data_IF_135559632031
#
_entry.id   IF_135559632031
#
_cell.length_a   1.000
_cell.length_b   1.000
_cell.length_c   1.000
_cell.angle_alpha   90.00
_cell.angle_beta   90.00
_cell.angle_gamma   90.00
#
_symmetry.space_group_name_H-M   'P 1'
#
loop_
_entity.id
_entity.type
_entity.pdbx_description
1 polymer ?
#
# COMPACT_ATOMS: atom_id res chain seq x y z
N UNK A 1 -44.64 72.68 -13.08
CA UNK A 1 -44.70 71.85 -14.39
C UNK A 1 -43.35 71.14 -14.79
N UNK A 2 -43.63 69.26 -14.77
CA UNK A 2 -43.20 68.67 -15.55
C UNK A 2 -41.93 68.14 -14.90
N UNK A 3 -41.85 66.92 -14.37
CA UNK A 3 -41.27 65.86 -14.43
C UNK A 3 -40.27 65.13 -15.54
N UNK A 4 -39.38 64.72 -15.10
CA UNK A 4 -38.57 63.82 -15.98
C UNK A 4 -37.76 62.79 -15.09
N UNK A 5 -37.99 61.19 -14.90
CA UNK A 5 -37.50 61.07 -14.11
C UNK A 5 -36.83 60.19 -15.07
N UNK A 6 -35.36 59.76 -14.30
CA UNK A 6 -34.43 59.03 -15.22
C UNK A 6 -33.88 57.93 -14.42
N UNK A 7 -34.49 56.61 -14.76
CA UNK A 7 -34.43 55.55 -14.23
C UNK A 7 -32.59 54.91 -14.53
N UNK A 8 -32.09 55.15 -13.40
CA UNK A 8 -30.68 54.55 -13.84
C UNK A 8 -30.84 52.92 -13.13
N UNK A 9 -30.80 51.96 -14.63
CA UNK A 9 -30.52 50.74 -14.20
C UNK A 9 -29.30 50.16 -13.49
N UNK A 10 -29.00 49.70 -12.27
CA UNK A 10 -28.13 49.38 -11.87
C UNK A 10 -27.81 47.57 -12.30
N UNK A 11 -26.82 47.66 -12.95
CA UNK A 11 -26.88 46.09 -13.68
C UNK A 11 -25.50 45.66 -12.77
N UNK A 12 -25.94 45.26 -11.56
CA UNK A 12 -25.83 43.82 -11.04
C UNK A 12 -24.93 42.70 -11.64
N UNK A 13 -23.75 43.17 -12.39
CA UNK A 13 -22.92 41.86 -12.63
C UNK A 13 -22.65 40.59 -11.34
N UNK A 14 -23.45 39.49 -11.51
CA UNK A 14 -23.24 38.77 -10.83
C UNK A 14 -21.48 37.49 -10.90
N UNK A 15 -20.75 38.10 -10.62
CA UNK A 15 -20.07 37.16 -10.96
C UNK A 15 -20.23 36.07 -9.97
N UNK A 16 -20.52 34.69 -10.75
CA UNK A 16 -21.06 33.59 -9.94
C UNK A 16 -19.18 32.93 -10.18
N UNK A 17 -18.53 33.06 -9.57
CA UNK A 17 -17.09 32.96 -9.14
C UNK A 17 -17.16 30.55 -9.27
N UNK A 18 -17.05 30.25 -10.35
CA UNK A 18 -16.79 28.65 -10.09
C UNK A 18 -16.07 28.99 -9.46
N UNK A 19 -16.04 28.32 -8.01
CA UNK A 19 -15.09 27.75 -7.38
C UNK A 19 -15.34 26.14 -7.59
N UNK A 20 -14.13 25.58 -8.19
CA UNK A 20 -13.65 24.48 -8.76
C UNK A 20 -12.79 23.70 -7.34
N UNK A 21 -14.44 23.70 -6.32
CA UNK A 21 -13.56 22.66 -5.25
C UNK A 21 -12.98 21.44 -5.67
N UNK A 22 -11.50 21.48 -5.80
CA UNK A 22 -11.27 20.30 -6.22
C UNK A 22 -10.98 18.71 -4.95
N UNK A 23 -12.12 18.22 -5.17
CA UNK A 23 -12.47 17.22 -4.37
C UNK A 23 -11.31 16.05 -4.27
N UNK A 24 -9.90 16.79 -2.85
CA UNK A 24 -8.92 15.47 -3.12
C UNK A 24 -10.16 14.25 -2.52
N UNK A 25 -10.15 13.24 -3.58
CA UNK A 25 -10.57 12.12 -2.65
C UNK A 25 -9.74 11.53 -2.09
N UNK A 26 -10.06 11.95 -0.30
CA UNK A 26 -9.47 11.00 0.36
C UNK A 26 -9.55 9.41 0.09
N UNK A 27 -8.62 9.16 -0.36
CA UNK A 27 -8.10 7.36 0.08
C UNK A 27 -8.63 6.79 0.85
N UNK A 28 -10.14 5.88 1.13
CA UNK A 28 -10.27 5.46 2.58
C UNK A 28 -9.22 4.21 2.51
N UNK A 29 -8.19 4.51 3.32
CA UNK A 29 -6.97 3.25 3.53
C UNK A 29 -8.25 2.00 4.20
N UNK A 30 -8.46 1.27 3.75
CA UNK A 30 -8.67 0.21 3.87
C UNK A 30 -8.10 -0.68 5.21
N UNK A 31 -9.07 -1.09 6.20
CA UNK A 31 -7.81 -1.55 7.21
C UNK A 31 -7.18 -2.77 6.86
N UNK A 32 -6.10 -3.52 7.47
CA UNK A 32 -5.55 -4.57 6.90
C UNK A 32 -6.58 -5.62 7.86
N UNK A 33 -6.53 -7.02 7.04
CA UNK A 33 -7.34 -8.15 7.34
C UNK A 33 -6.85 -9.90 6.57
N UNK A 34 -7.35 -10.39 7.97
CA UNK A 34 -6.56 -11.81 7.58
C UNK A 34 -7.50 -12.28 6.42
N UNK A 35 -6.21 -13.00 5.64
CA UNK A 35 -6.38 -13.78 4.82
C UNK A 35 -6.06 -15.31 4.73
N UNK A 36 -7.52 -15.54 4.37
CA UNK A 36 -7.69 -17.34 4.97
C UNK A 36 -7.23 -17.90 3.78
N UNK A 37 -6.99 -17.49 2.77
CA UNK A 37 -6.41 -18.69 1.18
C UNK A 37 -5.43 -17.89 0.59
N UNK A 38 -4.62 -17.22 1.16
CA UNK A 38 -3.42 -16.83 0.61
C UNK A 38 -2.62 -17.41 -0.16
N UNK A 39 -1.89 -17.73 -1.29
CA UNK A 39 -1.43 -18.30 -2.12
C UNK A 39 -0.42 -18.14 -2.53
N UNK A 40 0.50 -18.12 -2.13
CA UNK A 40 2.01 -17.70 -3.05
C UNK A 40 2.13 -18.39 -4.02
N UNK A 41 2.57 -17.76 -4.91
CA UNK A 41 2.33 -18.23 -6.67
C UNK A 41 3.94 -19.04 -6.79
N UNK A 42 4.45 -19.44 -6.19
CA UNK A 42 6.10 -19.87 -6.23
C UNK A 42 5.84 -21.45 -7.48
N UNK A 43 5.25 -20.98 -8.46
CA UNK A 43 4.92 -21.57 -9.43
C UNK A 43 5.62 -20.66 -10.59
N UNK A 44 7.25 -20.15 -10.43
CA UNK A 44 7.31 -19.59 -11.69
C UNK A 44 8.32 -20.04 -13.09
N UNK A 45 7.46 -21.31 -12.98
CA UNK A 45 8.39 -22.01 -13.94
C UNK A 45 8.03 -22.32 -15.58
N UNK A 46 6.88 -20.84 -15.50
CA UNK A 46 6.05 -21.04 -16.70
C UNK A 46 5.94 -19.41 -17.70
N UNK A 47 7.04 -18.19 -17.07
CA UNK A 47 6.76 -17.23 -17.85
C UNK A 47 8.03 -16.99 -18.21
N UNK A 48 8.20 -16.94 -19.38
CA UNK A 48 9.24 -16.17 -20.59
C UNK A 48 9.61 -14.97 -19.91
N UNK A 49 10.90 -15.05 -19.80
CA UNK A 49 11.86 -14.02 -18.88
C UNK A 49 11.33 -12.95 -18.10
N UNK A 50 10.63 -13.02 -16.99
CA UNK A 50 9.98 -12.12 -16.78
C UNK A 50 11.06 -10.97 -16.17
N UNK A 51 11.34 -9.56 -16.57
CA UNK A 51 12.42 -8.79 -16.39
C UNK A 51 12.39 -8.76 -14.46
N UNK A 52 13.29 -9.27 -13.88
CA UNK A 52 13.30 -8.86 -12.38
C UNK A 52 13.89 -7.81 -12.28
N UNK A 53 12.63 -6.74 -11.23
CA UNK A 53 13.34 -5.74 -10.93
C UNK A 53 13.88 -5.68 -9.37
N UNK A 54 14.48 -4.68 -8.84
CA UNK A 54 15.07 -4.01 -7.70
C UNK A 54 13.60 -3.23 -6.86
N UNK A 55 13.41 -3.66 -5.63
CA UNK A 55 12.63 -2.83 -4.57
C UNK A 55 13.21 -2.85 -3.01
N UNK A 56 12.87 -1.07 -3.53
CA UNK A 56 13.40 -0.72 -1.79
C UNK A 56 12.10 -0.75 -0.69
N UNK A 57 12.02 -1.61 0.52
CA UNK A 57 10.86 -1.84 1.46
C UNK A 57 11.54 -1.32 2.46
N UNK A 58 11.05 -0.43 3.21
CA UNK A 58 11.29 0.86 4.11
C UNK A 58 9.68 0.44 5.37
N UNK A 59 10.23 -0.63 6.43
CA UNK A 59 9.32 -1.19 7.39
C UNK A 59 9.49 -0.19 8.26
N UNK A 60 8.59 0.32 8.92
CA UNK A 60 8.65 1.07 10.37
C UNK A 60 7.40 0.40 11.54
N UNK A 61 8.35 -0.31 12.32
CA UNK A 61 7.54 -0.69 14.43
C UNK A 61 6.96 0.34 14.47
N UNK A 62 6.22 -0.22 15.28
CA UNK A 62 5.75 1.00 15.98
C UNK A 62 5.97 1.19 17.18
N UNK A 63 5.80 2.64 17.91
CA UNK A 63 6.69 2.69 19.03
C UNK A 63 5.38 1.94 19.98
N UNK A 64 4.48 1.54 20.18
CA UNK A 64 3.44 0.92 21.28
C UNK A 64 3.69 -1.22 20.69
N UNK A 65 4.84 -1.20 20.06
CA UNK A 65 5.29 -2.75 19.09
C UNK A 65 5.76 -3.43 20.80
N UNK A 66 6.35 -4.66 20.48
CA UNK A 66 7.23 -4.91 21.62
C UNK A 66 8.06 -4.24 21.57
N UNK A 67 9.13 -4.45 22.50
CA UNK A 67 10.58 -4.17 22.52
C UNK A 67 11.55 -4.95 21.09
N UNK A 68 11.47 -5.83 20.82
CA UNK A 68 11.71 -6.52 19.69
C UNK A 68 11.00 -7.80 19.78
N UNK A 69 11.17 -8.15 18.10
CA UNK A 69 10.33 -9.45 17.39
C UNK A 69 11.35 -10.60 17.28
N UNK A 70 11.64 -11.61 17.18
CA UNK A 70 12.39 -12.90 16.85
C UNK A 70 11.60 -13.98 16.45
N UNK A 71 10.26 -13.46 15.97
CA UNK A 71 9.47 -13.82 15.34
C UNK A 71 10.10 -14.05 13.49
N UNK A 72 9.72 -14.93 12.85
CA UNK A 72 9.73 -15.21 11.08
C UNK A 72 8.99 -14.37 10.90
N UNK A 73 9.25 -12.77 9.93
CA UNK A 73 8.28 -12.17 9.21
C UNK A 73 8.84 -12.33 7.67
N UNK A 74 7.10 -12.42 6.77
CA UNK A 74 7.33 -13.18 5.79
C UNK A 74 6.76 -11.62 5.02
N UNK A 75 6.95 -11.51 3.77
CA UNK A 75 6.43 -10.61 3.09
C UNK A 75 5.89 -11.45 1.55
N UNK A 76 4.74 -10.27 1.41
CA UNK A 76 4.15 -11.23 -0.42
C UNK A 76 3.79 -9.64 -0.59
N UNK A 77 4.07 -8.85 -1.75
CA UNK A 77 3.15 -7.65 -2.76
C UNK A 77 3.03 -8.06 -4.01
N UNK A 78 1.86 -6.69 -4.64
CA UNK A 78 2.22 -7.15 -6.15
C UNK A 78 0.73 -6.36 -6.55
N UNK A 79 0.43 -7.10 -8.34
CA UNK A 79 -0.05 -6.13 -8.60
C UNK A 79 -1.61 -7.35 -8.72
N UNK A 80 -2.30 -6.30 -9.56
CA UNK A 80 -3.83 -7.21 -10.30
C UNK A 80 -4.01 -8.50 -11.23
N UNK A 81 -2.34 -7.96 -11.95
CA UNK A 81 -2.04 -9.07 -12.78
C UNK A 81 -1.80 -10.51 -12.17
N UNK A 82 -1.12 -10.31 -11.36
CA UNK A 82 -0.62 -11.80 -10.17
C UNK A 82 0.69 -11.32 -10.66
N UNK A 83 1.70 -10.46 -11.06
CA UNK A 83 3.08 -10.37 -10.46
C UNK A 83 3.03 -10.07 -9.02
N UNK A 84 3.89 -11.05 -8.49
CA UNK A 84 4.41 -10.69 -7.08
C UNK A 84 5.80 -11.30 -6.87
N UNK A 85 6.76 -9.89 -5.62
CA UNK A 85 7.29 -10.14 -4.71
C UNK A 85 7.31 -10.92 -3.92
N UNK A 86 7.62 -12.08 -3.29
CA UNK A 86 7.90 -12.95 -2.22
C UNK A 86 9.31 -12.69 -1.37
N UNK A 87 9.39 -12.58 -0.33
CA UNK A 87 10.54 -12.73 1.26
C UNK A 87 9.79 -13.58 1.97
N UNK A 88 10.16 -15.14 1.99
CA UNK A 88 9.86 -15.98 2.93
C UNK A 88 10.57 -15.42 4.28
N UNK A 89 11.52 -14.62 4.38
CA UNK A 89 12.47 -14.01 5.35
C UNK A 89 12.87 -13.10 5.15
N UNK A 90 12.42 -11.71 6.44
CA UNK A 90 12.78 -10.62 6.55
C UNK A 90 13.65 -10.38 7.52
N UNK A 91 13.59 -11.03 8.40
CA UNK A 91 14.34 -10.94 9.50
C UNK A 91 15.88 -12.10 9.55
N UNK A 92 16.52 -11.23 10.28
CA UNK A 92 17.71 -12.01 10.32
C UNK A 92 17.78 -12.08 12.43
N UNK A 93 18.11 -13.76 12.82
CA UNK A 93 17.88 -13.54 14.32
C UNK A 93 19.15 -13.21 14.83
N UNK A 94 20.24 -12.40 13.77
CA UNK A 94 21.52 -12.06 14.61
C UNK A 94 21.29 -10.42 14.36
N UNK A 95 20.17 -9.81 13.71
CA UNK A 95 20.46 -8.34 13.52
C UNK A 95 19.26 -7.74 14.77
N UNK A 96 19.26 -6.45 14.85
CA UNK A 96 18.40 -6.07 15.87
C UNK A 96 17.32 -4.89 14.72
N UNK A 97 16.74 -6.03 13.84
CA UNK A 97 15.73 -5.52 13.15
C UNK A 97 14.51 -6.00 13.82
N UNK A 98 12.90 -4.87 12.95
CA UNK A 98 12.06 -5.03 14.00
C UNK A 98 11.59 -4.63 15.60
N UNK A 99 12.73 -4.10 15.72
CA UNK A 99 12.79 -3.17 17.28
C UNK A 99 11.55 -1.79 17.71
N UNK A 100 11.40 -1.60 18.51
CA UNK A 100 10.02 -0.56 18.94
C UNK A 100 10.94 0.76 18.53
N UNK A 101 9.72 1.20 17.81
CA UNK A 101 10.44 2.51 16.97
C UNK A 101 11.39 2.48 15.73
N UNK A 102 12.01 1.33 15.53
CA UNK A 102 13.01 1.35 14.43
C UNK A 102 12.03 1.69 13.40
N UNK A 103 12.92 1.54 11.76
CA UNK A 103 12.77 1.58 10.58
C UNK A 103 14.04 1.08 9.92
N UNK A 104 13.23 -0.23 9.55
CA UNK A 104 14.48 -0.89 8.80
C UNK A 104 14.15 -0.90 7.44
N UNK A 105 15.04 -1.12 6.35
CA UNK A 105 15.10 -1.37 5.02
C UNK A 105 15.77 -2.30 4.61
N UNK A 106 15.24 -3.10 3.28
CA UNK A 106 15.19 -4.01 2.51
C UNK A 106 15.81 -3.89 1.43
N UNK A 107 16.41 -4.20 0.82
CA UNK A 107 16.58 -4.60 -0.97
C UNK A 107 15.83 -6.13 -1.44
N UNK A 108 15.09 -6.22 -2.05
CA UNK A 108 14.59 -7.15 -2.73
C UNK A 108 14.66 -7.50 -4.27
N UNK A 109 14.64 -8.55 -4.63
CA UNK A 109 14.30 -8.80 -5.71
C UNK A 109 13.22 -9.72 -6.83
N UNK A 110 12.27 -9.15 -7.54
CA UNK A 110 11.50 -10.08 -8.25
C UNK A 110 10.72 -9.79 -9.48
N UNK A 111 10.06 -10.00 -9.91
CA UNK A 111 9.07 -9.91 -11.03
C UNK A 111 9.20 -8.20 -11.39
N UNK A 112 8.74 -7.53 -11.97
CA UNK A 112 8.67 -6.63 -12.18
C UNK A 112 7.07 -6.46 -12.48
N UNK A 113 6.82 -5.68 -11.11
CA UNK A 113 5.50 -5.05 -10.96
C UNK A 113 4.63 -4.20 -11.58
N UNK A 114 3.06 -3.97 -12.08
CA UNK A 114 2.72 -2.68 -12.37
C UNK A 114 2.37 -2.10 -11.37
N UNK A 115 1.32 -1.84 -11.07
CA UNK A 115 0.69 -0.90 -10.22
C UNK A 115 0.76 -2.01 -8.53
N UNK A 116 1.79 -1.41 -7.75
CA UNK A 116 1.45 -2.21 -6.45
C UNK A 116 0.18 -2.38 -5.78
N UNK A 117 -1.03 -3.01 -5.72
CA UNK A 117 -1.97 -2.65 -4.87
C UNK A 117 -2.17 -3.69 -4.34
N UNK A 118 -1.82 -4.48 -3.51
CA UNK A 118 -1.96 -5.63 -2.09
C UNK A 118 -0.71 -6.01 -1.64
N UNK A 119 -0.28 -5.90 -0.66
CA UNK A 119 0.68 -5.96 0.55
C UNK A 119 0.31 -7.12 1.68
N UNK A 120 1.00 -8.13 2.37
CA UNK A 120 0.85 -9.00 3.15
C UNK A 120 1.86 -9.19 4.07
N UNK A 121 1.97 -9.26 5.01
CA UNK A 121 2.54 -9.52 6.29
C UNK A 121 2.71 -11.15 6.83
N UNK A 122 3.10 -12.03 6.89
CA UNK A 122 3.03 -13.27 7.90
C UNK A 122 4.01 -12.69 9.41
N UNK A 123 3.87 -13.26 10.08
CA UNK A 123 4.66 -13.42 11.69
C UNK A 123 4.57 -14.72 11.98
N UNK A 124 5.54 -15.29 12.37
CA UNK A 124 5.35 -16.92 12.65
C UNK A 124 6.42 -16.76 14.19
N UNK A 125 5.52 -16.94 15.30
CA UNK A 125 6.26 -16.98 16.66
C UNK A 125 5.58 -16.70 17.86
N UNK A 126 6.10 -16.16 19.26
CA UNK A 126 5.65 -16.04 20.39
C UNK A 126 5.62 -14.61 20.74
N UNK A 127 6.46 -13.87 20.19
CA UNK A 127 6.71 -12.60 20.40
C UNK A 127 5.71 -11.26 20.41
N UNK A 128 4.81 -11.53 18.96
CA UNK A 128 4.04 -10.18 18.70
C UNK A 128 4.93 -9.15 18.43
N UNK A 129 4.37 -8.65 17.23
CA UNK A 129 4.90 -7.38 16.32
C UNK A 129 3.91 -6.91 15.65
N UNK A 130 3.93 -5.14 16.20
CA UNK A 130 3.28 -4.24 15.70
C UNK A 130 3.25 -3.14 14.60
N UNK A 131 3.63 -3.73 13.36
CA UNK A 131 4.24 -3.00 12.89
C UNK A 131 3.63 -1.39 12.11
N UNK A 132 4.14 -0.47 12.04
CA UNK A 132 3.37 0.86 11.96
C UNK A 132 3.18 1.03 10.77
N UNK A 133 4.16 1.08 9.33
CA UNK A 133 3.80 1.23 7.97
C UNK A 133 4.82 0.27 7.49
N UNK A 134 4.52 0.29 6.33
CA UNK A 134 5.36 -0.47 5.36
C UNK A 134 4.89 0.24 3.81
N UNK A 135 6.36 1.01 3.48
CA UNK A 135 6.51 1.51 2.17
C UNK A 135 7.52 0.36 1.22
N UNK A 136 6.90 0.55 -0.16
CA UNK A 136 7.30 0.19 -0.88
C UNK A 136 7.73 0.89 -2.27
N UNK A 137 8.88 0.61 -2.69
CA UNK A 137 9.95 1.48 -3.80
C UNK A 137 9.86 0.80 -4.75
N UNK A 138 8.70 0.42 -6.16
CA UNK A 138 9.81 -0.22 -6.79
C UNK A 138 10.57 1.20 -7.83
N UNK A 139 10.85 0.33 -9.25
CA UNK A 139 11.55 1.29 -10.09
C UNK A 139 10.79 2.32 -10.92
N UNK A 140 11.03 3.39 -10.99
CA UNK A 140 10.20 4.30 -11.62
C UNK A 140 8.85 4.75 -11.89
N UNK A 141 8.38 4.79 -10.35
CA UNK A 141 7.42 5.03 -9.46
C UNK A 141 7.39 5.44 -8.28
N UNK A 142 6.47 6.54 -7.75
CA UNK A 142 6.32 6.87 -6.12
C UNK A 142 5.88 5.83 -5.41
N UNK A 143 6.52 5.65 -4.40
CA UNK A 143 6.50 4.28 -2.95
C UNK A 143 4.98 4.64 -3.09
N UNK A 144 4.03 3.41 -3.20
CA UNK A 144 3.33 2.81 -2.13
C UNK A 144 3.19 2.56 -0.97
N UNK A 145 2.49 3.44 0.28
CA UNK A 145 2.50 2.79 1.97
C UNK A 145 1.27 2.53 1.91
N UNK A 146 1.61 1.33 3.03
CA UNK A 146 0.56 0.62 3.66
C UNK A 146 0.51 0.50 5.36
N UNK A 147 -0.59 1.67 6.22
CA UNK A 147 -0.47 1.26 7.32
C UNK A 147 -1.18 0.08 8.06
N UNK A 148 -0.05 -0.31 9.04
CA UNK A 148 -0.84 -1.28 9.50
C UNK A 148 -1.21 -0.99 10.73
N UNK A 149 -0.95 -0.65 11.90
CA UNK A 149 -0.82 -0.04 13.36
C UNK A 149 -1.54 -0.86 14.11
N UNK A 150 -1.57 -2.11 13.39
CA UNK A 150 -2.32 -3.43 14.47
C UNK A 150 -0.66 -4.79 14.62
N UNK A 151 -1.67 -5.22 16.03
CA UNK A 151 -0.20 -6.18 16.56
C UNK A 151 -0.86 -7.35 14.83
N UNK A 152 0.22 -7.85 14.38
CA UNK A 152 -0.39 -8.80 13.40
C UNK A 152 -0.56 -10.38 13.80
N UNK A 153 -1.48 -11.23 13.76
CA UNK A 153 -1.88 -12.30 13.99
C UNK A 153 -0.97 -13.76 13.49
N UNK A 154 -0.69 -14.35 15.03
CA UNK A 154 0.29 -15.26 14.53
C UNK A 154 -0.24 -16.23 13.49
N UNK A 155 0.38 -16.53 12.15
CA UNK A 155 0.33 -17.92 11.80
C UNK A 155 -0.53 -17.52 10.39
N UNK A 156 -0.78 -16.26 10.50
CA UNK A 156 -1.68 -15.99 9.33
C UNK A 156 -0.89 -14.96 8.46
N UNK A 157 -1.57 -14.78 7.26
CA UNK A 157 -1.42 -13.83 6.06
C UNK A 157 -2.25 -12.50 6.64
N UNK A 158 -1.43 -11.49 6.66
CA UNK A 158 -2.61 -10.33 7.44
C UNK A 158 -2.02 -8.85 6.54
N UNK A 159 -3.02 -8.35 5.51
CA UNK A 159 -2.41 -6.92 5.14
C UNK A 159 -3.63 -6.73 4.13
N UNK A 160 -3.70 -5.90 2.92
CA UNK A 160 -4.04 -4.90 2.07
C UNK A 160 -3.85 -5.72 0.92
N UNK A 161 -5.77 -6.07 0.12
CA UNK A 161 -6.11 -5.81 -1.21
C UNK A 161 -6.71 -4.55 -1.36
N UNK A 162 -6.50 -3.64 -2.51
CA UNK A 162 -6.78 -2.95 -3.05
C UNK A 162 -6.74 -2.81 -4.36
N UNK A 163 -6.36 -3.83 -5.26
CA UNK A 163 -6.56 -4.30 -6.18
C UNK A 163 -8.03 -4.14 -6.99
N UNK A 164 -8.02 -3.37 -7.93
CA UNK A 164 -9.07 -3.64 -8.45
C UNK A 164 -9.16 -5.28 -9.58
N UNK A 165 -10.77 -5.44 -9.68
CA UNK A 165 -10.58 -6.31 -10.71
C UNK A 165 -10.30 -6.14 -12.07
N UNK A 166 -9.47 -6.91 -12.55
CA UNK A 166 -9.39 -6.86 -13.99
C UNK A 166 -9.85 -7.46 -14.17
N UNK A 167 -11.66 -6.43 -15.36
CA UNK A 167 -12.33 -7.74 -15.94
C UNK A 167 -11.60 -8.15 -17.12
N UNK A 168 -11.78 -9.66 -17.20
CA UNK A 168 -10.77 -10.34 -18.35
C UNK A 168 -11.19 -9.81 -19.78
N UNK A 169 -11.18 -9.12 -20.25
CA UNK A 169 -11.79 -9.51 -22.09
C UNK A 169 -11.38 -11.16 -22.37
N UNK A 170 -12.47 -11.40 -22.42
CA UNK A 170 -12.43 -13.10 -23.21
C UNK A 170 -11.90 -12.61 -24.48
N UNK A 171 -10.38 -12.61 -24.86
CA UNK A 171 -10.29 -12.76 -26.28
C UNK A 171 -10.89 -14.33 -26.73
N UNK A 172 -11.83 -13.54 -27.66
CA UNK A 172 -12.13 -14.77 -28.64
C UNK A 172 -11.38 -15.22 -29.34
#
# INVERSE_FOLDING_TARGET
MKMGGRNSLLLVLLFAGFFNFSQATSVTSKEPHVFRSFRIKSDQTAVTAARSCSYTLTIKTSCSSTKYTRDRVSIAFGDAYGFEVYAPRLDNPSSRIFERCSTDTFQLRGPCTYEICYLNLLRVGSDGWKPESVKVYGPNRPHIMFKFNKFLPNGVWFGFNHCRKVSGSVIV
#
